data_IF_560165706283
#
_entry.id   IF_560165706283
#
_cell.length_a   1.000
_cell.length_b   1.000
_cell.length_c   1.000
_cell.angle_alpha   90.00
_cell.angle_beta   90.00
_cell.angle_gamma   90.00
#
_symmetry.space_group_name_H-M   'P 1'
#
loop_
_entity.id
_entity.type
_entity.pdbx_description
1 polymer ?
#
# COMPACT_ATOMS: atom_id res chain seq x y z
N UNK A 1 -5.65 6.92 -22.03
CA UNK A 1 -4.84 6.28 -20.99
C UNK A 1 -3.09 6.34 -21.68
N UNK A 2 -2.72 6.99 -20.25
CA UNK A 2 -1.43 6.28 -20.49
C UNK A 2 -0.26 5.70 -19.63
N UNK A 3 -0.09 4.43 -20.51
CA UNK A 3 0.34 3.56 -19.49
C UNK A 3 2.05 3.66 -19.21
N UNK A 4 2.22 3.52 -17.79
CA UNK A 4 3.65 3.79 -17.62
C UNK A 4 4.18 2.51 -16.75
N UNK A 5 5.29 2.42 -16.85
CA UNK A 5 6.36 1.10 -16.36
C UNK A 5 7.47 1.58 -15.49
N UNK A 6 7.29 1.44 -14.04
CA UNK A 6 7.95 1.29 -13.54
C UNK A 6 9.29 -0.21 -12.99
N UNK A 7 10.13 -0.25 -13.74
CA UNK A 7 11.14 -1.22 -14.01
C UNK A 7 12.45 -1.21 -13.51
N UNK A 8 12.98 -1.95 -13.06
CA UNK A 8 14.68 -2.12 -12.96
C UNK A 8 14.81 -3.59 -13.35
N UNK A 9 16.34 -4.16 -13.45
CA UNK A 9 16.39 -5.88 -13.41
C UNK A 9 15.75 -7.14 -12.73
N UNK A 10 15.45 -6.45 -11.98
CA UNK A 10 14.59 -7.65 -11.03
C UNK A 10 13.03 -7.58 -10.91
N UNK A 11 12.31 -6.18 -10.96
CA UNK A 11 11.12 -6.23 -11.08
C UNK A 11 10.65 -5.10 -11.73
N UNK A 12 9.45 -5.41 -12.23
CA UNK A 12 8.73 -4.16 -13.04
C UNK A 12 7.03 -4.06 -12.77
N UNK A 13 6.87 -2.80 -11.95
CA UNK A 13 5.47 -2.01 -12.07
C UNK A 13 4.77 -2.08 -13.04
N UNK A 14 3.83 -2.00 -13.83
CA UNK A 14 2.62 -1.39 -14.73
C UNK A 14 1.89 -0.16 -13.71
N UNK A 15 1.63 0.60 -14.43
CA UNK A 15 1.26 1.61 -14.15
C UNK A 15 0.30 1.92 -14.63
N UNK A 16 -1.29 2.61 -14.37
CA UNK A 16 -2.43 2.81 -14.97
C UNK A 16 -2.75 3.90 -14.39
N UNK A 17 -3.22 5.05 -14.97
CA UNK A 17 -4.17 5.93 -14.50
C UNK A 17 -3.69 6.69 -12.84
N UNK A 18 -2.07 6.51 -12.87
CA UNK A 18 -0.87 6.85 -11.83
C UNK A 18 -1.12 5.52 -10.35
N UNK A 19 -1.59 4.20 -10.94
CA UNK A 19 -2.24 3.54 -10.16
C UNK A 19 -1.47 1.99 -9.92
N UNK A 20 -0.43 1.53 -9.60
CA UNK A 20 -0.33 0.02 -9.84
C UNK A 20 -1.13 -0.90 -10.29
N UNK A 21 -1.40 -1.66 -11.47
CA UNK A 21 -2.46 -2.34 -12.00
C UNK A 21 -1.89 -4.14 -11.82
N UNK A 22 0.07 -3.70 -11.77
CA UNK A 22 0.40 -5.07 -11.82
C UNK A 22 2.20 -5.08 -11.17
N UNK A 23 2.54 -5.75 -10.62
CA UNK A 23 4.10 -5.43 -10.09
C UNK A 23 4.21 -7.08 -10.69
N UNK A 24 5.64 -7.60 -11.24
CA UNK A 24 6.02 -8.55 -11.86
C UNK A 24 7.44 -8.62 -11.56
N UNK A 25 7.81 -10.10 -10.46
CA UNK A 25 8.96 -10.34 -10.41
C UNK A 25 9.61 -10.82 -11.63
N UNK A 26 10.99 -10.46 -11.94
CA UNK A 26 10.96 -10.74 -13.87
C UNK A 26 12.48 -11.68 -13.91
N UNK A 27 13.17 -12.07 -12.38
CA UNK A 27 13.65 -13.39 -11.94
C UNK A 27 12.59 -14.76 -12.11
N UNK A 28 11.64 -14.94 -11.20
CA UNK A 28 10.44 -15.94 -11.43
C UNK A 28 9.73 -15.82 -12.45
N UNK A 29 9.23 -14.47 -13.00
CA UNK A 29 8.56 -14.41 -14.34
C UNK A 29 7.35 -14.92 -13.48
N UNK A 30 6.63 -14.19 -12.10
CA UNK A 30 5.74 -13.94 -11.50
C UNK A 30 4.59 -13.03 -11.75
N UNK A 31 3.67 -13.03 -11.74
CA UNK A 31 3.01 -11.36 -11.78
C UNK A 31 2.28 -11.49 -11.07
N UNK A 32 1.51 -10.82 -10.43
CA UNK A 32 1.25 -9.85 -8.73
C UNK A 32 -0.47 -9.03 -9.18
N UNK A 33 -1.21 -9.30 -9.84
CA UNK A 33 -2.49 -8.45 -9.81
C UNK A 33 -3.73 -9.39 -10.04
N UNK A 34 -4.73 -8.76 -9.49
CA UNK A 34 -5.99 -9.07 -9.10
C UNK A 34 -7.19 -8.24 -9.93
N UNK A 35 -7.89 -8.62 -10.87
CA UNK A 35 -9.31 -8.20 -11.51
C UNK A 35 -8.02 -6.85 -12.22
N UNK A 36 -6.97 -6.66 -12.69
CA UNK A 36 -6.17 -5.40 -13.16
C UNK A 36 -6.16 -4.61 -12.18
N UNK A 37 -5.87 -4.74 -11.15
CA UNK A 37 -5.03 -4.05 -10.01
C UNK A 37 -4.07 -4.67 -8.80
N UNK A 38 -3.28 -4.10 -8.88
CA UNK A 38 -2.28 -4.31 -7.69
C UNK A 38 -2.44 -3.56 -6.16
N UNK A 39 -2.74 -2.18 -6.65
CA UNK A 39 -2.50 -1.21 -5.50
C UNK A 39 -3.75 -0.68 -5.86
N UNK A 40 -4.81 -0.10 -4.16
CA UNK A 40 -5.30 0.67 -4.50
C UNK A 40 -5.52 1.82 -3.20
N UNK A 41 -6.30 2.94 -3.64
CA UNK A 41 -6.18 4.06 -2.16
C UNK A 41 -7.46 3.98 -2.09
N UNK A 42 -8.22 4.16 -1.04
CA UNK A 42 -9.60 4.30 -0.51
C UNK A 42 -9.36 5.49 0.51
N UNK A 43 -10.58 6.39 0.33
CA UNK A 43 -10.78 7.62 1.15
C UNK A 43 -12.55 8.12 1.47
N UNK A 44 -12.44 7.83 2.46
CA UNK A 44 -13.98 8.69 3.02
C UNK A 44 -14.10 9.41 3.57
N UNK A 45 -14.87 10.44 3.57
CA UNK A 45 -14.92 11.78 4.24
C UNK A 45 -16.11 12.32 4.70
N UNK A 46 -16.96 12.73 5.45
CA UNK A 46 -18.22 13.27 6.20
C UNK A 46 -18.57 14.43 5.56
N UNK A 47 -17.27 15.20 4.82
CA UNK A 47 -18.28 16.36 4.74
C UNK A 47 -18.66 16.81 2.92
N UNK A 48 -19.37 17.71 3.29
CA UNK A 48 -19.75 18.13 1.54
C UNK A 48 -18.28 19.00 0.92
N UNK A 49 -17.59 18.03 -0.12
CA UNK A 49 -17.05 18.19 -1.20
C UNK A 49 -16.44 17.36 -2.54
N UNK A 50 -17.02 17.54 -3.25
CA UNK A 50 -17.24 16.53 -4.65
C UNK A 50 -15.89 16.29 -5.13
N UNK A 51 -15.72 15.51 -5.13
CA UNK A 51 -14.06 14.92 -5.50
C UNK A 51 -13.31 15.79 -6.38
N UNK A 52 -12.22 16.57 -6.37
CA UNK A 52 -11.68 17.01 -7.65
C UNK A 52 -10.80 15.98 -8.68
N UNK A 53 -11.04 15.75 -9.61
CA UNK A 53 -10.50 14.80 -10.51
C UNK A 53 -8.64 14.91 -10.28
N UNK A 54 -8.22 13.44 -9.98
CA UNK A 54 -7.13 13.12 -9.68
C UNK A 54 -6.21 14.05 -10.83
N UNK A 55 -5.07 14.55 -10.76
CA UNK A 55 -4.51 15.53 -11.28
C UNK A 55 -2.50 14.29 -11.13
N UNK A 56 -2.77 13.82 -12.45
CA UNK A 56 -1.23 12.62 -12.16
C UNK A 56 -0.30 13.07 -12.61
N UNK A 57 0.44 13.92 -12.02
CA UNK A 57 1.72 14.37 -12.94
C UNK A 57 2.43 13.99 -12.39
N UNK A 58 3.01 13.46 -13.67
CA UNK A 58 4.26 11.83 -13.27
C UNK A 58 5.45 12.46 -13.91
N UNK A 59 6.84 12.46 -12.64
CA UNK A 59 7.56 12.91 -12.64
C UNK A 59 8.53 11.57 -12.62
N UNK A 60 9.13 11.45 -14.22
CA UNK A 60 10.51 10.61 -14.21
C UNK A 60 11.78 10.96 -13.77
N UNK A 61 11.91 11.05 -11.98
CA UNK A 61 13.52 11.09 -12.42
C UNK A 61 13.96 11.16 -10.67
N UNK A 62 14.93 10.09 -11.75
CA UNK A 62 15.39 9.12 -10.80
C UNK A 62 16.64 10.21 -9.77
N UNK A 63 16.84 9.99 -8.29
CA UNK A 63 17.78 10.91 -7.51
C UNK A 63 17.87 9.74 -6.20
N UNK A 64 19.00 9.90 -5.96
CA UNK A 64 19.84 9.59 -4.78
C UNK A 64 19.60 7.35 -4.69
N UNK A 65 20.04 6.95 -5.57
CA UNK A 65 20.07 5.27 -5.49
C UNK A 65 18.55 4.43 -6.28
N UNK A 66 17.62 5.09 -6.45
CA UNK A 66 16.51 5.43 -6.85
C UNK A 66 16.34 4.92 -8.37
N UNK A 67 16.22 4.01 -9.24
CA UNK A 67 16.45 3.52 -10.59
C UNK A 67 15.66 4.60 -11.49
N UNK A 68 14.13 4.71 -10.93
CA UNK A 68 13.09 5.04 -11.67
C UNK A 68 12.25 5.50 -10.77
N UNK A 69 10.94 6.87 -10.64
CA UNK A 69 10.29 7.31 -9.58
C UNK A 69 8.56 7.89 -10.36
N UNK A 70 7.88 7.49 -9.97
CA UNK A 70 6.72 8.30 -10.36
C UNK A 70 5.95 8.46 -9.67
N UNK A 71 5.62 9.92 -9.46
CA UNK A 71 4.59 10.71 -7.87
C UNK A 71 3.68 10.84 -9.04
N UNK A 72 2.56 10.58 -7.86
CA UNK A 72 0.96 10.95 -8.46
C UNK A 72 0.32 11.88 -7.39
N UNK A 73 -0.46 13.13 -7.90
CA UNK A 73 -0.83 13.69 -6.83
C UNK A 73 -2.50 13.97 -6.96
N UNK A 74 -3.38 13.43 -5.92
CA UNK A 74 -4.36 13.18 -6.18
C UNK A 74 -5.27 13.74 -4.99
N UNK A 75 -6.50 14.36 -4.93
CA UNK A 75 -7.15 15.34 -4.03
C UNK A 75 -8.56 14.49 -3.99
N UNK A 76 -8.96 14.14 -3.08
CA UNK A 76 -9.69 13.57 -2.67
C UNK A 76 -11.22 14.26 -2.08
N UNK A 77 -10.77 15.27 -1.93
CA UNK A 77 -11.77 16.46 -1.45
C UNK A 77 -11.05 17.76 -0.94
N UNK A 78 -11.26 18.52 -1.48
CA UNK A 78 -10.69 20.19 -1.56
C UNK A 78 -9.89 19.93 -0.29
N UNK A 79 -9.69 19.64 0.47
CA UNK A 79 -9.07 19.75 1.94
C UNK A 79 -8.14 18.58 2.02
N UNK A 80 -7.91 17.84 1.14
CA UNK A 80 -7.06 16.56 0.81
C UNK A 80 -6.24 16.38 -0.62
N UNK A 81 -4.77 16.40 -0.01
CA UNK A 81 -3.91 16.56 -0.78
C UNK A 81 -3.29 14.94 -0.58
N UNK A 82 -3.51 14.21 -1.41
CA UNK A 82 -2.60 12.86 -1.49
C UNK A 82 -1.17 12.97 -2.29
N UNK A 83 -0.20 12.94 -2.43
CA UNK A 83 1.17 12.75 -2.96
C UNK A 83 1.31 11.11 -2.73
N UNK A 84 1.67 10.48 -3.68
CA UNK A 84 2.07 9.24 -3.80
C UNK A 84 3.24 8.68 -4.68
N UNK A 85 4.37 8.44 -4.04
CA UNK A 85 5.36 8.13 -5.32
C UNK A 85 5.68 6.76 -5.56
N UNK A 86 6.05 5.80 -6.27
CA UNK A 86 6.37 4.57 -6.59
C UNK A 86 8.43 4.49 -7.03
N UNK A 87 8.83 3.83 -6.40
CA UNK A 87 9.80 3.94 -6.79
C UNK A 87 10.73 2.25 -6.63
N UNK A 88 11.82 2.43 -7.74
CA UNK A 88 12.74 0.82 -7.75
C UNK A 88 13.46 1.48 -7.78
N UNK A 89 14.74 0.70 -6.62
CA UNK A 89 16.03 0.94 -6.98
C UNK A 89 16.87 0.24 -7.68
N UNK A 90 17.83 0.01 -8.32
CA UNK A 90 18.72 -0.43 -9.00
C UNK A 90 19.11 -1.55 -8.65
N UNK A 91 19.56 -2.20 -7.60
CA UNK A 91 19.89 -3.37 -6.59
C UNK A 91 19.17 -4.30 -5.72
N UNK A 92 17.70 -3.82 -5.83
CA UNK A 92 17.01 -4.32 -4.59
C UNK A 92 15.82 -4.51 -5.45
N UNK A 93 14.70 -5.95 -5.77
CA UNK A 93 13.81 -6.48 -5.74
C UNK A 93 12.38 -5.84 -4.91
N UNK A 94 12.29 -4.46 -5.46
CA UNK A 94 11.43 -4.02 -4.21
C UNK A 94 10.36 -2.78 -5.02
N UNK A 95 9.29 -2.60 -4.61
CA UNK A 95 8.77 -1.26 -5.26
C UNK A 95 8.12 -0.54 -3.33
N UNK A 96 9.27 0.32 -3.52
CA UNK A 96 9.06 1.19 -2.43
C UNK A 96 7.54 2.30 -2.95
N UNK A 97 6.77 2.72 -2.31
CA UNK A 97 5.69 3.12 -1.80
C UNK A 97 5.58 4.64 -0.94
N UNK A 98 5.62 5.55 -1.16
CA UNK A 98 5.65 6.56 -0.10
C UNK A 98 4.40 7.35 -0.40
N UNK A 99 3.39 7.13 0.23
CA UNK A 99 2.30 8.33 0.56
C UNK A 99 2.14 8.83 1.27
N UNK A 100 1.91 10.40 0.93
CA UNK A 100 1.80 11.86 2.26
C UNK A 100 0.97 12.18 1.82
N UNK A 101 0.08 11.96 2.94
CA UNK A 101 -1.62 12.92 3.31
C UNK A 101 -1.32 14.26 3.72
N UNK A 102 -2.31 15.38 3.40
CA UNK A 102 -2.41 16.64 3.91
C UNK A 102 -3.32 16.92 4.17
N UNK A 103 -3.74 17.22 5.18
CA UNK A 103 -5.43 17.96 5.41
C UNK A 103 -5.10 19.73 6.03
N UNK A 104 -5.51 20.13 4.84
CA UNK A 104 -6.01 21.96 5.43
C UNK A 104 -7.17 22.44 6.36
N UNK A 105 -7.99 21.26 6.70
CA UNK A 105 -9.00 21.36 7.66
C UNK A 105 -9.50 20.12 8.43
N UNK A 106 -9.73 19.94 8.93
CA UNK A 106 -10.11 19.06 10.41
C UNK A 106 -11.69 17.82 9.68
N UNK A 107 -10.83 16.54 9.58
CA UNK A 107 -12.09 15.69 8.66
C UNK A 107 -12.29 14.73 9.75
N UNK A 108 -13.91 14.06 9.34
CA UNK A 108 -13.47 12.73 9.81
C UNK A 108 -14.07 11.42 8.85
N UNK A 109 -13.73 10.48 9.22
CA UNK A 109 -13.86 9.60 7.83
C UNK A 109 -12.86 8.24 7.91
N UNK A 110 -12.82 7.63 7.07
CA UNK A 110 -11.93 6.61 6.18
C UNK A 110 -10.91 6.59 5.67
N UNK A 111 -9.75 6.79 5.98
CA UNK A 111 -8.22 6.24 5.18
C UNK A 111 -7.69 5.02 4.97
N UNK A 112 -7.48 4.92 3.73
CA UNK A 112 -6.87 3.24 3.34
C UNK A 112 -5.83 3.66 2.16
N UNK A 113 -4.35 4.28 2.68
CA UNK A 113 -3.98 4.76 1.39
C UNK A 113 -2.86 3.39 0.94
N UNK A 114 -3.33 2.42 1.39
CA UNK A 114 -2.13 1.02 0.80
C UNK A 114 -3.21 0.00 1.22
N UNK A 115 -4.37 -0.26 0.05
CA UNK A 115 -4.50 -1.61 -0.17
C UNK A 115 -3.62 -2.62 -1.16
N UNK A 116 -3.43 -3.34 -1.19
CA UNK A 116 -2.84 -4.40 -1.96
C UNK A 116 -3.71 -5.81 -2.23
N UNK A 117 -3.53 -5.56 -3.17
CA UNK A 117 -4.16 -6.90 -4.13
C UNK A 117 -3.08 -7.49 -4.79
N UNK A 118 -3.18 -8.88 -3.97
CA UNK A 118 -1.81 -10.23 -4.07
C UNK A 118 -1.83 -10.67 -5.57
N UNK A 119 -3.23 -10.98 -6.20
CA UNK A 119 -3.43 -11.61 -7.37
C UNK A 119 -3.43 -13.37 -6.91
N UNK A 120 -3.69 -13.89 -5.82
CA UNK A 120 -3.15 -14.86 -5.32
C UNK A 120 -4.61 -15.55 -4.35
N UNK A 121 -5.00 -16.55 -3.89
CA UNK A 121 -5.71 -16.85 -3.28
C UNK A 121 -5.20 -17.44 -1.54
N UNK A 122 -6.00 -16.48 -0.80
CA UNK A 122 -5.81 -16.55 0.38
C UNK A 122 -4.95 -17.31 1.02
N UNK A 123 -3.38 -16.99 1.43
CA UNK A 123 -2.67 -17.28 2.22
C UNK A 123 -3.17 -17.74 3.43
N UNK A 124 -3.22 -19.99 3.66
CA UNK A 124 -3.39 -19.57 5.24
C UNK A 124 -2.14 -19.68 6.69
N UNK A 125 -1.45 -19.03 5.61
CA UNK A 125 -0.12 -19.16 6.60
C UNK A 125 0.78 -17.71 6.56
N UNK A 126 0.59 -16.96 7.53
CA UNK A 126 1.41 -15.51 7.32
C UNK A 126 2.55 -15.66 8.09
N UNK A 127 3.63 -15.08 7.55
CA UNK A 127 4.79 -15.06 8.73
C UNK A 127 4.85 -13.25 9.15
N UNK A 128 5.04 -12.79 10.44
CA UNK A 128 5.09 -11.72 10.84
C UNK A 128 6.17 -11.48 12.19
N UNK A 129 6.82 -10.50 11.97
CA UNK A 129 7.67 -10.15 12.78
C UNK A 129 7.04 -9.51 13.86
N UNK A 130 7.18 -9.84 15.40
CA UNK A 130 7.04 -8.92 16.73
C UNK A 130 7.41 -9.02 17.57
N UNK A 131 8.03 -8.08 18.26
CA UNK A 131 9.19 -8.16 19.48
C UNK A 131 10.59 -8.80 19.23
N UNK A 132 10.93 -8.48 17.75
CA UNK A 132 12.28 -9.15 17.53
C UNK A 132 12.21 -10.81 17.06
N UNK A 133 10.65 -11.21 17.28
CA UNK A 133 10.66 -12.89 16.82
C UNK A 133 9.86 -12.92 15.52
N UNK A 134 10.11 -13.73 14.67
CA UNK A 134 9.35 -14.26 13.71
C UNK A 134 8.51 -15.20 14.21
N UNK A 135 6.83 -14.92 14.14
CA UNK A 135 5.69 -15.70 14.54
C UNK A 135 5.09 -16.50 12.71
N UNK A 136 4.73 -17.24 12.86
CA UNK A 136 3.61 -18.19 12.00
C UNK A 136 2.60 -18.05 12.46
N UNK A 137 1.69 -17.18 11.61
CA UNK A 137 -0.01 -17.22 12.44
C UNK A 137 -0.40 -18.02 10.99
N UNK A 138 -1.28 -18.99 11.17
CA UNK A 138 -2.17 -19.80 10.67
C UNK A 138 -3.77 -19.13 10.81
N UNK A 139 -4.26 -18.95 9.58
CA UNK A 139 -5.55 -17.80 9.67
C UNK A 139 -6.41 -18.70 9.23
N UNK A 140 -7.64 -19.37 10.03
CA UNK A 140 -8.60 -20.11 10.46
C UNK A 140 -9.54 -19.25 9.55
N UNK A 141 -10.61 -20.20 9.15
CA UNK A 141 -11.29 -20.21 7.93
C UNK A 141 -12.65 -19.50 8.89
N UNK A 142 -13.53 -18.69 8.32
CA UNK A 142 -14.45 -17.77 9.02
C UNK A 142 -14.34 -16.66 10.35
N UNK A 143 -12.72 -16.58 10.67
CA UNK A 143 -12.36 -16.32 11.88
C UNK A 143 -12.29 -14.50 11.43
N UNK A 144 -12.39 -13.63 12.23
CA UNK A 144 -11.99 -12.01 11.79
C UNK A 144 -10.39 -12.13 11.91
N UNK A 145 -9.91 -11.36 11.30
CA UNK A 145 -8.68 -11.14 10.19
C UNK A 145 -8.20 -9.99 10.80
N UNK A 146 -7.68 -9.69 11.85
CA UNK A 146 -6.79 -8.40 12.46
C UNK A 146 -5.31 -9.54 12.70
N UNK A 147 -4.53 -9.20 11.93
CA UNK A 147 -2.83 -9.23 11.95
C UNK A 147 -1.82 -8.18 12.21
N UNK A 148 -2.28 -7.55 13.71
CA UNK A 148 -0.81 -6.54 13.82
C UNK A 148 0.58 -7.51 13.56
N UNK A 149 1.06 -6.26 12.85
CA UNK A 149 2.56 -7.10 12.52
C UNK A 149 3.68 -5.62 12.78
N UNK A 150 4.90 -5.84 13.18
CA UNK A 150 5.13 -4.25 13.56
C UNK A 150 6.18 -3.60 12.79
N UNK A 151 7.23 -4.86 11.75
CA UNK A 151 7.82 -4.18 10.70
C UNK A 151 7.55 -4.65 9.66
N UNK A 152 7.26 -6.79 9.64
CA UNK A 152 6.89 -6.85 7.96
C UNK A 152 5.87 -7.59 7.86
N UNK A 153 5.38 -8.33 7.19
CA UNK A 153 4.66 -9.59 7.02
C UNK A 153 4.85 -10.01 5.51
N UNK A 154 5.17 -11.53 5.46
CA UNK A 154 5.20 -12.20 4.14
C UNK A 154 3.87 -13.03 4.17
N UNK A 155 3.24 -12.99 2.69
CA UNK A 155 2.21 -13.64 2.27
C UNK A 155 2.56 -14.57 1.35
N UNK A 156 2.21 -15.40 1.48
CA UNK A 156 2.49 -16.69 0.16
C UNK A 156 1.43 -17.54 0.21
N UNK A 157 1.46 -18.23 -1.20
CA UNK A 157 0.07 -18.84 -1.88
C UNK A 157 0.79 -19.77 -2.58
N UNK A 158 1.29 -20.85 -2.45
CA UNK A 158 2.06 -21.90 -3.91
C UNK A 158 3.28 -21.46 -3.89
N UNK A 159 3.69 -21.25 -5.29
CA UNK A 159 5.04 -20.29 -5.59
C UNK A 159 4.61 -18.91 -5.37
N UNK A 160 3.69 -18.37 -5.75
CA UNK A 160 3.58 -16.41 -5.11
C UNK A 160 3.80 -16.51 -3.80
N UNK A 161 4.35 -15.31 -3.51
CA UNK A 161 4.50 -14.75 -2.15
C UNK A 161 5.03 -13.42 -2.63
N UNK A 162 4.62 -12.23 -1.40
CA UNK A 162 4.92 -11.56 -1.25
C UNK A 162 5.29 -11.00 0.31
N UNK A 163 6.33 -10.06 0.36
CA UNK A 163 7.00 -9.53 1.86
C UNK A 163 6.45 -8.08 1.53
N UNK A 164 5.66 -7.68 2.71
CA UNK A 164 5.21 -6.72 2.68
C UNK A 164 5.88 -5.68 4.11
N UNK A 165 6.91 -4.84 3.79
CA UNK A 165 7.19 -4.10 4.89
C UNK A 165 6.50 -2.38 4.57
N UNK A 166 6.93 -2.05 6.33
CA UNK A 166 5.95 -0.68 6.53
C UNK A 166 6.71 0.07 7.67
N UNK A 167 7.62 1.25 7.12
CA UNK A 167 7.66 2.06 8.29
C UNK A 167 6.66 3.35 8.28
N UNK A 168 5.82 3.07 9.42
CA UNK A 168 4.71 3.75 10.48
C UNK A 168 5.34 3.87 11.56
N UNK A 169 5.77 5.53 11.60
CA UNK A 169 5.99 6.11 12.82
C UNK A 169 4.93 5.58 14.20
N UNK A 170 3.45 5.61 13.66
CA UNK A 170 2.55 4.50 14.28
C UNK A 170 2.97 3.02 14.21
N UNK A 171 3.67 2.56 15.45
CA UNK A 171 4.19 1.35 15.66
C UNK A 171 2.66 0.01 15.77
N UNK A 172 1.37 0.61 15.44
CA UNK A 172 0.18 -0.11 16.19
C UNK A 172 -0.37 -0.02 15.30
N UNK A 173 -0.82 -0.38 13.98
CA UNK A 173 -2.07 -0.65 13.15
C UNK A 173 -1.51 -0.43 11.89
N UNK A 174 -0.72 -1.94 11.44
CA UNK A 174 -0.95 -2.22 10.23
C UNK A 174 -2.01 -3.72 10.06
N UNK A 175 -3.12 -2.91 10.04
CA UNK A 175 -4.31 -3.65 10.28
C UNK A 175 -4.73 -4.89 9.05
N UNK A 176 -3.90 -5.95 8.66
CA UNK A 176 -4.19 -6.88 7.62
C UNK A 176 -5.91 -7.65 7.83
N UNK A 177 -6.38 -6.55 6.78
CA UNK A 177 -8.05 -6.74 6.83
C UNK A 177 -8.08 -7.82 5.70
N UNK A 178 -8.42 -8.75 5.63
CA UNK A 178 -7.93 -9.86 4.28
C UNK A 178 -9.59 -9.98 4.63
N UNK A 179 -10.37 -9.21 3.81
CA UNK A 179 -11.26 -9.25 2.88
C UNK A 179 -11.01 -9.02 1.67
N UNK A 180 -12.35 -10.28 1.14
CA UNK A 180 -11.74 -9.97 -0.29
C UNK A 180 -10.67 -10.38 -1.00
N UNK A 181 -9.52 -11.44 -0.60
CA UNK A 181 -8.12 -11.29 -1.27
C UNK A 181 -6.84 -10.18 -0.71
N UNK A 182 -7.78 -9.19 0.00
CA UNK A 182 -6.98 -7.83 0.08
C UNK A 182 -5.78 -7.90 1.08
N UNK A 183 -4.97 -7.00 1.45
CA UNK A 183 -4.39 -6.58 2.25
C UNK A 183 -4.25 -5.26 2.22
N UNK A 184 -5.21 -4.84 4.00
CA UNK A 184 -4.91 -3.77 4.08
C UNK A 184 -3.71 -3.37 5.15
N UNK A 185 -2.67 -2.18 4.83
CA UNK A 185 -1.58 -1.75 5.64
C UNK A 185 -2.06 -0.93 6.65
N UNK A 186 -2.49 0.28 6.26
CA UNK A 186 -3.19 1.68 7.26
C UNK A 186 -4.22 1.68 7.17
N UNK A 187 -5.28 1.43 8.08
CA UNK A 187 -6.36 1.91 8.07
C UNK A 187 -6.63 2.76 9.22
N UNK A 188 -6.95 4.20 9.38
CA UNK A 188 -7.41 4.86 10.15
C UNK A 188 -9.04 5.41 9.84
N UNK A 189 -9.59 5.37 11.02
CA UNK A 189 -10.98 5.85 11.32
C UNK A 189 -11.51 6.91 12.34
N UNK A 190 -12.09 7.79 11.93
CA UNK A 190 -12.67 8.87 12.79
C UNK A 190 -14.00 9.12 12.79
N UNK A 191 -14.76 8.59 13.73
CA UNK A 191 -16.00 8.90 13.57
C UNK A 191 -16.91 10.04 14.53
N UNK A 192 -16.28 10.69 15.32
CA UNK A 192 -16.80 11.77 16.65
C UNK A 192 -16.71 13.27 16.33
N UNK A 193 -17.52 13.89 15.62
CA UNK A 193 -17.66 14.89 14.80
C UNK A 193 -17.17 15.80 16.24
N UNK A 194 -17.76 15.63 17.45
CA UNK A 194 -17.13 16.64 18.43
C UNK A 194 -16.04 16.74 19.00
N UNK A 195 -15.38 15.32 18.41
CA UNK A 195 -14.04 15.97 19.19
C UNK A 195 -12.99 15.73 18.51
N UNK A 196 -12.53 16.95 18.35
CA UNK A 196 -11.17 17.86 17.65
C UNK A 196 -10.10 17.32 17.91
N UNK A 197 -9.99 16.36 18.32
CA UNK A 197 -8.44 14.95 18.73
C UNK A 197 -8.42 14.18 18.14
N UNK A 198 -9.84 14.01 17.69
CA UNK A 198 -9.80 12.43 16.43
C UNK A 198 -10.22 12.99 15.52
N UNK A 199 -9.56 14.09 14.62
CA UNK A 199 -10.31 14.48 13.57
C UNK A 199 -8.24 14.32 12.54
N UNK A 200 -8.65 13.86 11.35
CA UNK A 200 -7.66 13.76 10.72
C UNK A 200 -7.41 15.05 10.03
N UNK A 201 -5.85 15.56 10.90
CA UNK A 201 -5.58 17.09 10.46
C UNK A 201 -4.19 17.16 10.45
N UNK A 202 -3.40 17.82 10.03
CA UNK A 202 -1.82 18.28 9.35
C UNK A 202 -1.75 17.26 8.21
N UNK A 203 -0.04 16.78 8.17
CA UNK A 203 0.42 15.90 7.40
C UNK A 203 1.06 14.81 7.96
N UNK A 204 0.54 13.34 7.43
CA UNK A 204 1.12 12.04 7.08
C UNK A 204 1.72 11.50 6.34
N UNK A 205 3.06 10.73 6.68
CA UNK A 205 3.48 10.03 6.09
C UNK A 205 3.62 8.83 6.09
N UNK A 206 3.34 8.02 5.39
CA UNK A 206 3.46 6.38 5.09
C UNK A 206 4.71 5.90 4.20
N UNK A 207 5.07 4.87 4.75
CA UNK A 207 5.93 4.32 3.17
C UNK A 207 5.97 2.81 3.69
N UNK A 208 6.09 2.14 2.52
CA UNK A 208 5.72 0.63 2.28
C UNK A 208 6.40 0.07 1.04
N UNK A 209 7.21 -0.90 1.88
CA UNK A 209 8.14 -1.81 0.67
C UNK A 209 7.57 -3.28 0.27
N UNK A 210 7.31 -3.20 -0.99
CA UNK A 210 6.80 -4.48 -1.44
C UNK A 210 7.73 -5.41 -2.43
N UNK A 211 8.22 -6.53 -2.12
CA UNK A 211 8.82 -7.34 -2.42
C UNK A 211 8.46 -9.24 -2.58
N UNK A 212 8.38 -9.11 -3.46
CA UNK A 212 7.87 -10.35 -4.27
C UNK A 212 8.71 -11.93 -3.52
N UNK A 213 8.33 -12.47 -3.32
CA UNK A 213 9.18 -14.09 -2.84
C UNK A 213 8.75 -15.15 -3.50
N UNK A 214 9.82 -16.08 -3.54
CA UNK A 214 9.58 -17.47 -3.85
C UNK A 214 9.13 -18.51 -2.76
N UNK A 215 8.35 -18.86 -2.85
CA UNK A 215 7.55 -19.48 -1.60
C UNK A 215 7.70 -19.14 -0.62
N UNK A 216 7.59 -19.58 0.90
CA UNK A 216 7.43 -19.78 2.11
C UNK A 216 8.13 -19.37 2.92
N UNK A 217 9.01 -18.59 3.90
CA UNK A 217 10.31 -17.58 4.17
C UNK A 217 10.50 -18.85 4.78
#
# INVERSE_FOLDING_TARGET
>A
MSEEELANDKIKATLEDGAPVSLTDLENGISYSENGRFMTQRFSFKENGQASEANVMVTNTGKRGVYAEVTVHFKPVEQVLVVTSYRVYSSLPLLEIETTLRFSGSLTGVIEPSVIHPGFPRPRELWREIGGHINRVTIEKGKARFLLANNWLAACSGDKGLMIAGDGLTRALKEVRESNQEITLFRAETMFKANQYEHFTGSYKIRTAIIPLKGSP
#
